data_IF_922210763838
#
_entry.id   IF_922210763838
#
_cell.length_a   1.000
_cell.length_b   1.000
_cell.length_c   1.000
_cell.angle_alpha   90.00
_cell.angle_beta   90.00
_cell.angle_gamma   90.00
#
_symmetry.space_group_name_H-M   'P 1'
#
loop_
_entity.id
_entity.type
_entity.pdbx_description
1 polymer ?
#
# COMPACT_ATOMS: atom_id res chain seq x y z
N UNK A 1 69.88 15.95 3.24
CA UNK A 1 69.03 14.84 3.65
C UNK A 1 69.00 15.45 5.35
N UNK A 2 67.23 16.05 5.62
CA UNK A 2 66.04 15.17 5.26
C UNK A 2 64.66 16.00 5.78
N UNK A 3 64.70 17.02 5.48
CA UNK A 3 63.75 18.39 6.54
C UNK A 3 63.16 18.86 5.21
N UNK A 4 62.26 18.22 4.08
CA UNK A 4 61.59 19.14 2.69
C UNK A 4 60.41 18.33 2.63
N UNK A 5 60.37 17.26 2.79
CA UNK A 5 59.33 16.37 2.04
C UNK A 5 57.72 15.80 2.99
N UNK A 6 57.90 16.88 4.08
CA UNK A 6 55.97 16.36 4.76
C UNK A 6 55.04 17.65 4.87
N UNK A 7 55.46 18.78 4.39
CA UNK A 7 54.72 19.93 4.23
C UNK A 7 53.63 19.98 2.91
N UNK A 8 53.50 19.14 2.44
CA UNK A 8 53.24 19.65 0.85
C UNK A 8 51.81 18.73 1.21
N UNK A 9 51.66 17.75 2.02
CA UNK A 9 50.56 16.29 1.97
C UNK A 9 49.17 16.84 3.04
N UNK A 10 49.49 18.50 3.43
CA UNK A 10 48.64 19.04 4.61
C UNK A 10 47.97 20.38 3.98
N UNK A 11 47.52 20.33 2.49
CA UNK A 11 46.99 21.34 1.73
C UNK A 11 45.80 20.94 0.86
N UNK A 12 45.81 19.44 1.49
CA UNK A 12 44.73 18.97 0.08
C UNK A 12 43.10 18.57 0.61
N UNK A 13 43.75 18.46 2.57
CA UNK A 13 42.47 17.84 3.02
C UNK A 13 41.12 18.93 3.49
N UNK A 14 41.50 20.81 3.11
CA UNK A 14 40.88 21.54 3.43
C UNK A 14 40.11 22.21 2.42
N UNK A 15 40.12 21.40 0.76
CA UNK A 15 39.68 22.32 -0.57
C UNK A 15 38.27 21.19 -0.47
N UNK A 16 38.25 19.99 0.19
CA UNK A 16 37.10 19.31 -0.24
C UNK A 16 35.92 19.52 0.47
N UNK A 17 35.68 20.11 1.42
CA UNK A 17 34.66 20.71 2.32
C UNK A 17 34.09 21.77 1.94
N UNK A 18 33.98 22.08 0.87
CA UNK A 18 33.40 23.34 0.47
C UNK A 18 31.97 23.13 -0.61
N UNK A 19 32.07 22.17 -1.30
CA UNK A 19 31.10 21.76 -2.30
C UNK A 19 30.08 20.75 -1.76
N UNK A 20 29.38 20.53 -0.70
CA UNK A 20 28.10 19.82 -0.34
C UNK A 20 27.22 21.03 0.36
N UNK A 21 27.62 21.90 -0.13
CA UNK A 21 26.72 22.94 0.39
C UNK A 21 24.82 22.96 -0.34
N UNK A 22 25.67 22.90 -1.56
CA UNK A 22 24.52 22.36 -2.89
C UNK A 22 23.57 21.88 -2.60
N UNK A 23 23.08 21.05 -1.98
CA UNK A 23 22.08 19.47 -1.82
C UNK A 23 20.78 19.88 -1.51
N UNK A 24 20.79 21.13 -0.47
CA UNK A 24 19.51 21.34 0.36
C UNK A 24 17.99 22.01 -0.08
N UNK A 25 18.32 22.39 -0.99
CA UNK A 25 17.09 22.96 -2.04
C UNK A 25 16.39 22.41 -2.77
N UNK A 26 15.95 20.81 -2.21
CA UNK A 26 15.43 20.42 -3.33
C UNK A 26 13.61 20.48 -2.54
N UNK A 27 13.07 21.80 -3.19
CA UNK A 27 11.83 22.01 -3.36
C UNK A 27 10.95 21.20 -2.81
N UNK A 28 9.40 21.02 -1.84
CA UNK A 28 9.15 20.12 -1.75
C UNK A 28 7.67 20.36 -2.93
N UNK A 29 7.95 19.35 -3.84
CA UNK A 29 7.13 19.92 -4.53
C UNK A 29 5.33 19.15 -4.06
N UNK A 30 4.35 19.88 -3.99
CA UNK A 30 2.99 19.55 -3.40
C UNK A 30 2.58 18.70 -4.17
N UNK A 31 2.85 17.42 -3.52
CA UNK A 31 1.98 16.30 -3.84
C UNK A 31 0.29 16.64 -4.67
N UNK A 32 0.04 16.09 -5.56
CA UNK A 32 -1.09 16.31 -6.37
C UNK A 32 -2.45 15.77 -5.40
N UNK A 33 -3.59 16.46 -4.92
CA UNK A 33 -4.79 16.21 -4.24
C UNK A 33 -4.67 15.04 -4.62
N UNK A 34 -5.19 14.12 -3.82
CA UNK A 34 -5.16 12.34 -4.05
C UNK A 34 -6.85 12.83 -3.77
N UNK A 35 -7.29 12.40 -5.22
CA UNK A 35 -9.09 11.92 -5.53
C UNK A 35 -9.38 11.50 -4.39
N UNK A 36 -9.88 11.31 -3.37
CA UNK A 36 -10.52 10.39 -2.54
C UNK A 36 -11.59 9.28 -3.17
N UNK A 37 -10.99 8.24 -3.51
CA UNK A 37 -11.81 7.28 -4.43
C UNK A 37 -12.60 6.13 -2.74
N UNK A 38 -14.05 6.92 -3.23
CA UNK A 38 -15.43 6.47 -2.36
C UNK A 38 -14.70 4.66 -1.72
N UNK A 39 -14.70 4.80 -0.55
CA UNK A 39 -14.20 3.52 0.48
C UNK A 39 -14.71 2.34 0.14
N UNK A 40 -15.92 2.35 -0.59
CA UNK A 40 -16.75 0.96 -0.88
C UNK A 40 -18.43 1.29 -1.15
N UNK A 41 -19.27 0.15 -1.21
CA UNK A 41 -20.67 0.55 -2.25
C UNK A 41 -21.65 1.47 -1.25
N UNK A 42 -22.03 2.42 -1.88
CA UNK A 42 -23.07 3.38 -1.76
C UNK A 42 -24.14 2.82 -1.06
N UNK A 43 -25.14 3.87 -0.13
CA UNK A 43 -26.03 3.11 0.42
C UNK A 43 -27.69 3.52 -1.11
N UNK A 44 -28.29 2.88 -1.41
CA UNK A 44 -29.25 2.94 -2.09
C UNK A 44 -29.13 2.40 -3.61
N UNK A 45 -27.58 2.35 -4.05
CA UNK A 45 -27.29 1.69 -5.10
C UNK A 45 -27.13 0.32 -5.21
N UNK A 46 -27.40 -0.23 -6.47
CA UNK A 46 -27.71 -1.70 -6.80
C UNK A 46 -26.17 -2.44 -6.03
N UNK A 47 -26.11 -3.36 -5.26
CA UNK A 47 -25.54 -4.13 -4.35
C UNK A 47 -24.25 -4.71 -5.93
N UNK A 48 -22.98 -4.31 -6.13
CA UNK A 48 -22.33 -5.42 -6.97
C UNK A 48 -22.39 -6.77 -6.81
N UNK A 49 -22.79 -7.50 -7.93
CA UNK A 49 -23.14 -9.02 -8.12
C UNK A 49 -21.48 -9.72 -8.09
N UNK A 50 -21.71 -10.73 -7.29
CA UNK A 50 -20.49 -11.53 -6.70
C UNK A 50 -20.61 -12.74 -6.49
N UNK A 51 -19.55 -13.60 -6.12
CA UNK A 51 -19.75 -15.54 -6.51
C UNK A 51 -18.99 -15.87 -5.39
N UNK A 52 -19.13 -16.82 -4.45
CA UNK A 52 -18.50 -17.44 -3.55
C UNK A 52 -18.74 -18.89 -3.16
N UNK A 53 -17.81 -19.44 -3.41
CA UNK A 53 -17.59 -20.80 -3.09
C UNK A 53 -18.44 -20.78 -1.54
N UNK A 54 -19.76 -21.76 -1.43
CA UNK A 54 -20.16 -21.81 -0.13
C UNK A 54 -19.75 -22.99 0.43
N UNK A 55 -20.22 -23.48 2.19
CA UNK A 55 -19.84 -24.51 2.35
C UNK A 55 -20.70 -24.82 3.61
N UNK A 56 -21.28 -26.01 3.74
CA UNK A 56 -22.83 -26.73 4.72
C UNK A 56 -21.06 -27.48 5.43
N UNK A 57 -21.92 -28.28 6.39
CA UNK A 57 -21.11 -29.46 7.21
C UNK A 57 -20.68 -30.42 6.79
N UNK A 58 -20.94 -30.84 5.56
CA UNK A 58 -20.72 -31.64 4.35
C UNK A 58 -19.84 -31.32 3.84
N UNK A 59 -19.38 -30.18 3.55
CA UNK A 59 -18.07 -29.71 2.92
C UNK A 59 -18.10 -28.31 1.66
N UNK A 60 -17.59 -28.21 0.82
CA UNK A 60 -17.65 -27.23 0.06
C UNK A 60 -18.80 -28.01 -0.92
N UNK A 61 -19.81 -26.45 -0.76
CA UNK A 61 -20.99 -26.91 -2.37
C UNK A 61 -20.78 -27.16 -3.43
N UNK A 62 -21.03 -27.91 -4.88
CA UNK A 62 -20.68 -28.06 -5.71
C UNK A 62 -21.34 -26.94 -6.64
N UNK A 63 -22.10 -26.19 -6.29
CA UNK A 63 -22.51 -25.01 -7.33
C UNK A 63 -21.81 -23.55 -6.21
N UNK A 64 -20.86 -22.46 -6.91
CA UNK A 64 -20.97 -21.92 -6.19
C UNK A 64 -22.14 -20.70 -6.24
N UNK A 65 -22.27 -19.93 -4.94
CA UNK A 65 -23.21 -18.91 -4.36
C UNK A 65 -23.39 -17.60 -5.12
N UNK A 66 -24.30 -16.91 -5.70
CA UNK A 66 -23.90 -15.69 -6.82
C UNK A 66 -24.77 -15.01 -5.97
N UNK A 67 -24.94 -14.09 -6.25
CA UNK A 67 -25.46 -12.75 -5.51
C UNK A 67 -26.89 -12.68 -6.07
N UNK A 68 -26.77 -12.18 -7.33
CA UNK A 68 -28.19 -12.17 -8.34
C UNK A 68 -29.16 -13.59 -8.10
N UNK A 69 -28.41 -14.74 -7.55
CA UNK A 69 -29.81 -16.02 -6.88
C UNK A 69 -30.74 -15.28 -6.06
N UNK A 70 -30.45 -14.54 -4.87
CA UNK A 70 -31.07 -13.62 -4.24
C UNK A 70 -32.06 -12.96 -4.40
N UNK A 71 -31.94 -12.27 -5.61
CA UNK A 71 -32.81 -11.24 -5.89
C UNK A 71 -34.62 -11.62 -5.41
N UNK A 72 -34.93 -10.27 -4.41
CA UNK A 72 -36.07 -10.37 -4.51
C UNK A 72 -36.36 -11.18 -2.61
N UNK A 73 -35.18 -11.06 -1.97
CA UNK A 73 -34.60 -10.97 -0.66
C UNK A 73 -34.24 -10.59 -0.37
N UNK A 74 -33.69 -10.57 1.69
CA UNK A 74 -33.24 -9.72 2.34
C UNK A 74 -31.91 -10.67 2.41
N UNK A 75 -30.61 -10.13 1.94
CA UNK A 75 -29.54 -10.62 2.32
C UNK A 75 -28.31 -10.12 2.91
N UNK A 76 -27.45 -10.61 4.14
CA UNK A 76 -27.05 -9.91 5.34
C UNK A 76 -25.42 -10.46 4.45
N UNK A 77 -24.38 -9.32 4.53
CA UNK A 77 -23.03 -9.68 3.98
C UNK A 77 -22.32 -9.25 5.44
N UNK A 78 -21.57 -10.47 5.93
CA UNK A 78 -20.30 -10.29 6.45
C UNK A 78 -19.27 -10.30 6.68
N UNK A 79 -18.49 -9.48 6.63
CA UNK A 79 -16.95 -9.52 6.61
C UNK A 79 -16.53 -9.82 7.53
N UNK A 80 -15.14 -10.76 7.77
CA UNK A 80 -14.17 -11.36 8.86
C UNK A 80 -13.07 -11.17 8.18
N UNK A 81 -12.06 -10.29 8.45
CA UNK A 81 -10.39 -10.19 8.64
C UNK A 81 -9.99 -11.62 8.48
N UNK A 82 -9.83 -12.16 9.63
CA UNK A 82 -9.28 -13.71 9.26
C UNK A 82 -11.00 -14.86 8.93
N UNK A 83 -10.31 -15.94 8.63
CA UNK A 83 -11.46 -17.42 8.28
C UNK A 83 -11.04 -18.33 10.03
N UNK A 84 -11.73 -18.31 10.48
CA UNK A 84 -11.75 -19.49 11.52
C UNK A 84 -11.70 -20.62 11.43
N UNK A 85 -11.15 -21.05 10.67
CA UNK A 85 -10.69 -22.54 9.83
C UNK A 85 -9.92 -22.68 11.16
N UNK A 86 -10.04 -23.37 12.51
CA UNK A 86 -9.55 -24.28 13.54
C UNK A 86 -10.82 -25.16 14.01
N UNK A 87 -11.19 -26.27 13.14
CA UNK A 87 -11.37 -27.91 14.29
C UNK A 87 -10.57 -28.71 13.73
#
# INVERSE_FOLDING_TARGET
MLVRARFVNLTVATAASLVIAGHVARGQQPAPPLTAVPAGPVVNDVAPDFTLYGADRYGLLKTPVRLSDYRGRTVVLAFFYQARTKG
#
